data_IF_797133337882
#
_entry.id   IF_797133337882
#
_cell.length_a   1.000
_cell.length_b   1.000
_cell.length_c   1.000
_cell.angle_alpha   90.00
_cell.angle_beta   90.00
_cell.angle_gamma   90.00
#
_symmetry.space_group_name_H-M   'P 1'
#
loop_
_entity.id
_entity.type
_entity.pdbx_description
1 polymer ?
#
# COMPACT_ATOMS: atom_id res chain seq x y z
N UNK A 1 -3.00 14.76 12.58
CA UNK A 1 -2.38 13.28 12.97
C UNK A 1 -1.86 12.66 12.39
N UNK A 2 -0.48 11.60 11.77
CA UNK A 2 -0.38 11.39 10.66
C UNK A 2 -0.90 9.89 9.93
N UNK A 3 -1.08 9.90 8.48
CA UNK A 3 -1.78 9.51 8.22
C UNK A 3 -1.09 7.87 8.45
N UNK A 4 -1.48 6.30 8.30
CA UNK A 4 -0.41 5.52 8.44
C UNK A 4 0.11 5.21 6.84
N UNK A 5 0.88 4.12 6.51
CA UNK A 5 0.68 3.20 5.65
C UNK A 5 0.11 2.79 4.86
N UNK A 6 -0.86 1.89 6.24
CA UNK A 6 -1.77 1.00 5.70
C UNK A 6 -3.24 1.80 5.13
N UNK A 7 -3.46 2.97 5.91
CA UNK A 7 -4.72 3.60 5.39
C UNK A 7 -4.13 4.29 3.91
N UNK A 8 -2.80 4.74 3.80
CA UNK A 8 -2.39 5.28 2.40
C UNK A 8 -2.42 4.51 1.34
N UNK A 9 -2.15 2.98 1.67
CA UNK A 9 -2.10 2.09 0.57
C UNK A 9 -3.99 1.90 0.52
N UNK A 10 -4.67 2.03 1.65
CA UNK A 10 -6.29 1.12 1.34
C UNK A 10 -6.64 2.24 0.65
N UNK A 11 -6.60 4.00 0.98
CA UNK A 11 -7.35 5.01 0.19
C UNK A 11 -6.72 4.73 -1.46
N UNK A 12 -6.01 4.34 -2.19
CA UNK A 12 -5.04 3.97 -3.30
C UNK A 12 -5.68 3.12 -3.77
N UNK A 13 -6.06 2.03 -3.28
CA UNK A 13 -6.75 0.78 -3.91
C UNK A 13 -8.19 1.23 -3.64
N UNK A 14 -8.91 1.78 -3.41
CA UNK A 14 -10.39 2.22 -3.10
C UNK A 14 -10.97 3.24 -4.44
N UNK A 15 -9.40 4.19 -4.68
CA UNK A 15 -9.24 5.46 -5.54
C UNK A 15 -9.49 4.63 -7.30
N UNK A 16 -8.62 3.41 -7.31
CA UNK A 16 -8.32 2.26 -8.38
C UNK A 16 -9.82 1.99 -8.56
N UNK A 17 -10.66 1.46 -7.44
CA UNK A 17 -11.67 0.50 -7.28
C UNK A 17 -11.35 -1.00 -7.85
N UNK A 18 -10.69 -1.28 -6.49
CA UNK A 18 -10.01 -2.74 -7.27
C UNK A 18 -10.07 -3.91 -5.66
N UNK A 19 -10.02 -5.14 -5.90
CA UNK A 19 -9.97 -5.39 -4.49
C UNK A 19 -8.31 -5.45 -4.19
N UNK A 20 -8.26 -5.90 -2.75
CA UNK A 20 -7.43 -6.76 -2.09
C UNK A 20 -7.05 -8.01 -2.98
N UNK A 21 -7.78 -8.86 -3.51
CA UNK A 21 -7.01 -9.61 -4.26
C UNK A 21 -6.41 -9.43 -5.73
N UNK A 22 -6.89 -8.61 -6.52
CA UNK A 22 -6.72 -7.98 -7.21
C UNK A 22 -5.22 -7.24 -7.09
N UNK A 23 -4.90 -6.37 -6.19
CA UNK A 23 -4.02 -5.63 -5.73
C UNK A 23 -2.69 -6.46 -5.76
N UNK A 24 -3.14 -7.35 -4.81
CA UNK A 24 -2.18 -9.11 -4.62
C UNK A 24 -1.36 -9.03 -5.51
N UNK A 25 -2.14 -9.29 -6.88
CA UNK A 25 -2.08 -9.97 -7.88
C UNK A 25 -0.64 -8.74 -8.75
N UNK A 26 -1.17 -7.89 -8.87
CA UNK A 26 -0.38 -6.38 -9.43
C UNK A 26 1.00 -6.58 -8.94
N UNK A 27 0.92 -6.98 -7.50
CA UNK A 27 2.21 -6.32 -6.56
C UNK A 27 2.74 -7.81 -6.33
N UNK A 28 2.36 -9.12 -6.88
CA UNK A 28 2.75 -10.53 -6.49
C UNK A 28 3.29 -10.79 -5.49
N UNK A 29 2.37 -10.36 -4.44
CA UNK A 29 2.19 -10.71 -3.24
C UNK A 29 0.74 -11.29 -2.57
N UNK A 30 0.47 -12.04 -1.37
CA UNK A 30 -0.91 -12.60 -1.50
C UNK A 30 -1.63 -12.28 -0.87
N UNK A 31 -2.60 -11.96 -0.42
CA UNK A 31 -3.69 -11.32 -0.31
C UNK A 31 -3.69 -10.74 1.09
N UNK A 32 -3.23 -12.15 1.89
CA UNK A 32 -3.07 -12.20 3.23
C UNK A 32 -2.02 -10.89 4.01
N UNK A 33 -1.23 -10.11 3.03
CA UNK A 33 -0.33 -9.58 3.12
C UNK A 33 -0.81 -8.27 3.17
N UNK A 34 -1.91 -7.93 1.83
CA UNK A 34 -2.51 -6.24 1.71
C UNK A 34 -3.00 -6.45 2.76
N UNK A 35 -4.18 -7.33 3.05
CA UNK A 35 -4.63 -7.38 4.75
C UNK A 35 -3.58 -6.51 5.42
N UNK A 36 -2.49 -7.45 6.18
CA UNK A 36 -1.91 -7.20 6.98
C UNK A 36 -1.27 -5.79 6.84
N UNK A 37 -1.31 -5.47 5.76
CA UNK A 37 -0.54 -3.74 5.36
C UNK A 37 -1.44 -2.81 5.58
N UNK A 38 -2.87 -3.08 5.07
CA UNK A 38 -3.85 -2.21 5.24
C UNK A 38 -4.64 -2.07 6.61
N UNK A 39 -4.19 -2.94 7.74
CA UNK A 39 -4.89 -2.94 8.93
C UNK A 39 -3.09 -2.33 9.92
N UNK A 40 -2.37 -2.10 9.18
CA UNK A 40 -0.98 -1.58 10.10
C UNK A 40 -0.10 -2.92 11.08
N UNK A 41 -1.02 -4.26 10.69
CA UNK A 41 -0.05 -5.29 11.57
C UNK A 41 1.07 -5.68 11.18
N UNK A 42 1.72 -5.36 9.95
CA UNK A 42 2.69 -5.22 9.02
C UNK A 42 3.33 -4.63 8.32
N UNK A 43 4.60 -4.32 8.51
CA UNK A 43 4.69 -3.08 7.48
C UNK A 43 6.08 -3.71 6.00
N UNK A 44 5.60 -2.62 5.29
CA UNK A 44 6.19 -3.48 3.98
C UNK A 44 8.02 -3.50 4.44
N UNK A 45 8.68 -4.40 3.24
CA UNK A 45 9.68 -4.30 3.20
C UNK A 45 9.86 -2.88 2.05
N UNK A 46 11.69 -2.84 1.97
CA UNK A 46 11.62 -1.61 1.45
C UNK A 46 11.47 -2.20 -0.65
N UNK A 47 11.49 -3.11 -0.51
CA UNK A 47 11.36 -3.58 -1.99
C UNK A 47 10.24 -3.55 -2.07
N UNK A 48 9.23 -3.78 -1.45
CA UNK A 48 7.57 -3.65 -1.24
C UNK A 48 7.16 -2.29 -1.32
N UNK A 49 7.74 -1.35 -1.07
CA UNK A 49 7.09 -0.57 -0.77
C UNK A 49 7.49 0.59 -2.11
N UNK A 50 8.72 0.11 -2.39
CA UNK A 50 9.34 0.51 -4.39
C UNK A 50 8.10 0.16 -5.05
N UNK A 51 7.76 -1.12 -4.92
CA UNK A 51 7.00 -1.90 -5.75
C UNK A 51 5.92 -0.87 -5.66
N UNK A 52 4.81 -0.68 -4.81
CA UNK A 52 3.69 0.24 -4.26
C UNK A 52 3.54 1.24 -4.91
N UNK A 53 4.85 2.08 -4.70
CA UNK A 53 4.94 3.52 -5.07
C UNK A 53 5.03 3.17 -6.41
N UNK A 54 5.83 2.65 -7.33
CA UNK A 54 6.15 2.79 -8.69
C UNK A 54 4.57 2.18 -9.13
N UNK A 55 3.91 1.41 -8.67
CA UNK A 55 2.81 0.55 -9.15
C UNK A 55 1.50 2.29 -9.69
N UNK A 56 1.30 2.88 -7.81
CA UNK A 56 0.69 3.63 -7.74
C UNK A 56 1.24 5.02 -8.58
N UNK A 57 2.29 5.00 -8.89
CA UNK A 57 3.09 6.55 -9.30
C UNK A 57 2.75 7.41 -7.77
N UNK A 58 3.51 7.41 -7.11
CA UNK A 58 3.20 8.32 -5.30
C UNK A 58 4.89 8.11 -5.30
N UNK A 59 5.20 8.86 -4.00
CA UNK A 59 6.07 9.13 -3.47
C UNK A 59 6.53 8.23 -2.30
N UNK A 60 7.60 7.42 -2.14
CA UNK A 60 7.92 6.47 -0.97
C UNK A 60 7.44 7.44 0.29
N UNK A 61 7.69 8.89 0.35
CA UNK A 61 7.46 9.45 1.35
C UNK A 61 5.81 9.85 1.47
N UNK A 62 5.14 9.88 0.49
CA UNK A 62 3.49 9.64 0.80
C UNK A 62 3.04 8.74 1.75
N UNK A 63 4.21 7.22 1.03
CA UNK A 63 3.21 5.94 1.89
C UNK A 63 3.19 5.74 2.70
N UNK A 64 5.14 6.77 3.20
CA UNK A 64 5.88 6.50 4.57
C UNK A 64 4.82 7.10 5.18
N UNK A 65 3.46 8.57 5.12
CA UNK A 65 3.21 9.28 6.14
C UNK A 65 4.25 10.54 6.21
N UNK A 66 4.69 10.79 5.55
CA UNK A 66 5.54 11.92 5.69
C UNK A 66 5.39 13.17 4.96
N UNK A 67 5.11 13.11 4.09
CA UNK A 67 3.97 14.45 3.51
C UNK A 67 2.72 13.58 2.54
N UNK A 68 1.91 14.98 2.55
CA UNK A 68 0.57 15.19 2.27
C UNK A 68 0.25 14.59 0.42
#
# INVERSE_FOLDING_TARGET
MKTSFGKRLKELRLEKNIGQIELAKCLNVSKGIISLWENDLREPTLTSLISIANYYSVKIDYLAGLED
#
